data_IF_248712612029
#
_entry.id   IF_248712612029
#
_cell.length_a   1.000
_cell.length_b   1.000
_cell.length_c   1.000
_cell.angle_alpha   90.00
_cell.angle_beta   90.00
_cell.angle_gamma   90.00
#
_symmetry.space_group_name_H-M   'P 1'
#
loop_
_entity.id
_entity.type
_entity.pdbx_description
1 polymer ?
#
# COMPACT_ATOMS: atom_id res chain seq x y z
N UNK A 1 24.89 -45.27 9.88
CA UNK A 1 23.75 -44.91 11.07
C UNK A 1 23.31 -43.52 11.20
N UNK A 2 22.34 -43.39 10.20
CA UNK A 2 21.51 -42.15 9.75
C UNK A 2 20.67 -42.05 10.69
N UNK A 3 20.57 -40.45 11.51
CA UNK A 3 18.99 -40.40 12.16
C UNK A 3 18.20 -39.54 11.43
N UNK A 4 16.82 -40.21 11.69
CA UNK A 4 15.81 -38.82 10.56
C UNK A 4 15.56 -38.09 11.52
N UNK A 5 15.77 -36.95 10.45
CA UNK A 5 14.89 -35.48 11.57
C UNK A 5 12.93 -35.47 11.61
N UNK A 6 12.52 -36.00 12.32
CA UNK A 6 11.39 -35.44 12.71
C UNK A 6 10.93 -34.32 12.66
N UNK A 7 10.48 -34.55 11.31
CA UNK A 7 9.65 -32.53 10.80
C UNK A 7 8.48 -32.89 11.85
N UNK A 8 8.84 -31.53 12.99
CA UNK A 8 7.54 -31.49 13.67
C UNK A 8 6.30 -30.40 12.93
N UNK A 9 4.91 -31.49 13.24
CA UNK A 9 3.64 -30.70 12.69
C UNK A 9 3.70 -29.19 12.90
N UNK A 10 3.28 -28.44 11.97
CA UNK A 10 2.47 -26.97 12.74
C UNK A 10 1.44 -26.93 13.55
N UNK A 11 1.63 -26.12 14.75
CA UNK A 11 0.26 -26.44 15.91
C UNK A 11 -0.55 -26.16 15.09
N UNK A 12 -1.85 -27.00 15.24
CA UNK A 12 -3.09 -26.57 15.01
C UNK A 12 -3.50 -25.51 16.00
N UNK A 13 -4.21 -23.88 15.36
CA UNK A 13 -5.15 -23.49 15.96
C UNK A 13 -5.77 -24.10 16.43
N UNK A 14 -6.67 -24.09 17.81
CA UNK A 14 -7.98 -24.84 18.30
C UNK A 14 -9.01 -24.34 17.53
N UNK A 15 -9.94 -25.06 16.92
CA UNK A 15 -11.53 -24.58 16.01
C UNK A 15 -11.94 -24.12 16.82
N UNK A 16 -12.52 -22.48 16.97
CA UNK A 16 -13.20 -21.66 17.64
C UNK A 16 -14.39 -22.00 17.40
N UNK A 17 -15.56 -22.54 18.49
CA UNK A 17 -16.75 -23.09 18.59
C UNK A 17 -17.29 -21.99 17.96
N UNK A 18 -18.58 -22.55 17.21
CA UNK A 18 -19.26 -21.59 16.14
C UNK A 18 -20.04 -20.80 17.50
N UNK A 19 -20.35 -19.22 17.74
CA UNK A 19 -21.04 -18.63 18.59
C UNK A 19 -21.59 -17.96 17.42
N UNK A 20 -22.80 -17.50 17.20
CA UNK A 20 -23.89 -17.68 16.14
C UNK A 20 -23.61 -15.58 16.28
N UNK A 21 -23.29 -15.19 14.80
CA UNK A 21 -23.12 -14.15 14.84
C UNK A 21 -21.96 -14.31 13.72
N UNK A 22 -22.13 -13.97 12.44
CA UNK A 22 -21.25 -13.72 11.51
C UNK A 22 -20.68 -12.59 11.75
N UNK A 23 -18.93 -12.93 12.08
CA UNK A 23 -18.25 -11.96 12.71
C UNK A 23 -17.24 -11.47 11.54
N UNK A 24 -18.20 -10.34 11.03
CA UNK A 24 -17.43 -9.57 9.80
C UNK A 24 -16.43 -8.76 9.95
N UNK A 25 -15.45 -9.89 9.05
CA UNK A 25 -14.00 -9.23 9.39
C UNK A 25 -14.22 -8.39 8.00
N UNK A 26 -13.61 -6.48 8.68
CA UNK A 26 -13.55 -5.78 8.11
C UNK A 26 -12.25 -5.27 8.13
N UNK A 27 -11.71 -4.97 6.62
CA UNK A 27 -10.06 -4.55 7.10
C UNK A 27 -10.43 -3.16 7.40
N UNK A 28 -9.33 -2.68 8.97
CA UNK A 28 -8.25 -1.89 9.22
C UNK A 28 -7.59 -1.08 8.37
N UNK A 29 -7.20 -0.98 7.72
CA UNK A 29 -5.30 -0.80 6.86
C UNK A 29 -5.80 -1.86 5.46
N UNK A 30 -5.34 -0.72 4.08
CA UNK A 30 -5.05 -1.42 3.03
C UNK A 30 -4.06 -0.48 2.78
N UNK A 31 -3.11 -1.33 2.24
CA UNK A 31 -1.89 -1.30 1.46
C UNK A 31 -1.94 -1.39 0.28
N UNK A 32 -1.98 -0.36 -0.57
CA UNK A 32 -2.52 -0.55 -2.00
C UNK A 32 -1.19 -0.20 -2.78
N UNK A 33 -0.43 -0.92 -3.94
CA UNK A 33 0.49 -0.89 -4.40
C UNK A 33 -0.48 -0.31 -5.49
N UNK A 34 -0.64 0.99 -5.87
CA UNK A 34 -0.86 1.60 -6.98
C UNK A 34 -0.23 1.68 -8.02
N UNK A 35 0.79 1.26 -8.21
CA UNK A 35 1.97 0.88 -9.31
C UNK A 35 2.83 0.07 -9.24
N UNK A 36 3.52 -0.71 -9.85
CA UNK A 36 5.02 -1.04 -10.02
C UNK A 36 6.04 -0.38 -10.59
N UNK A 37 5.74 0.87 -10.66
CA UNK A 37 6.84 1.53 -11.36
C UNK A 37 7.30 2.25 -10.45
N UNK A 38 9.08 2.40 -10.42
CA UNK A 38 9.74 2.73 -9.57
C UNK A 38 10.84 3.44 -10.15
N UNK A 39 11.19 4.80 -9.47
CA UNK A 39 12.27 5.49 -9.98
C UNK A 39 13.58 4.47 -9.28
N UNK A 40 13.99 3.65 -8.26
CA UNK A 40 14.95 3.04 -7.91
C UNK A 40 15.06 1.72 -8.54
N UNK A 41 16.29 0.94 -7.69
CA UNK A 41 16.26 -0.65 -8.31
C UNK A 41 17.01 -1.23 -6.99
N UNK A 42 16.55 -0.92 -5.45
CA UNK A 42 16.85 -1.41 -4.73
C UNK A 42 16.51 -2.77 -4.72
N UNK A 43 18.08 -3.26 -4.09
CA UNK A 43 18.32 -4.74 -4.14
C UNK A 43 17.35 -5.72 -3.57
N UNK A 44 16.73 -5.04 -2.38
CA UNK A 44 15.75 -6.04 -1.27
C UNK A 44 14.51 -5.31 -1.40
N UNK A 45 14.02 -5.12 -2.56
CA UNK A 45 12.93 -4.45 -2.99
C UNK A 45 11.79 -5.64 -3.05
N UNK A 46 10.97 -6.20 -2.55
CA UNK A 46 9.83 -7.35 -1.90
C UNK A 46 8.94 -7.21 -3.69
N UNK A 47 8.84 -5.86 -4.31
CA UNK A 47 7.99 -6.03 -5.11
C UNK A 47 8.30 -6.28 -6.91
N UNK A 48 9.84 -5.99 -6.53
CA UNK A 48 11.00 -6.16 -7.55
C UNK A 48 10.78 -5.05 -8.83
N UNK A 49 10.14 -3.85 -7.97
CA UNK A 49 9.76 -2.42 -8.94
C UNK A 49 11.07 -2.16 -10.06
N UNK A 50 10.37 -1.63 -10.70
CA UNK A 50 11.39 -1.33 -11.69
C UNK A 50 10.59 -0.19 -12.82
N UNK A 51 11.44 0.60 -13.53
CA UNK A 51 10.99 1.57 -14.33
C UNK A 51 9.61 1.26 -15.48
N UNK A 52 8.57 1.37 -15.27
CA UNK A 52 7.31 0.86 -15.77
C UNK A 52 7.20 1.57 -17.49
N UNK A 53 5.85 1.35 -17.98
CA UNK A 53 4.83 1.21 -17.51
C UNK A 53 4.42 -0.41 -17.33
N UNK A 54 3.79 -0.79 -16.60
CA UNK A 54 3.09 -2.20 -16.21
C UNK A 54 1.92 -2.48 -16.49
N UNK A 55 1.45 -3.51 -17.71
CA UNK A 55 -0.16 -3.80 -17.57
C UNK A 55 -0.51 -4.19 -16.88
N UNK A 56 -2.08 -3.76 -17.06
CA UNK A 56 -2.67 -4.41 -15.69
C UNK A 56 -2.88 -3.17 -14.47
N UNK A 57 -2.46 -1.96 -14.00
CA UNK A 57 -2.57 -1.63 -13.34
C UNK A 57 -4.18 -0.75 -13.74
N UNK A 58 -4.78 -0.32 -12.48
CA UNK A 58 -5.61 -0.11 -12.64
C UNK A 58 -5.93 1.38 -13.50
N UNK A 59 -6.66 1.99 -14.38
CA UNK A 59 -6.52 2.89 -14.89
C UNK A 59 -7.43 4.20 -13.77
N UNK A 60 -7.52 5.66 -13.38
CA UNK A 60 -7.86 6.55 -12.56
C UNK A 60 -9.65 6.50 -12.37
N UNK A 61 -10.50 5.91 -13.46
CA UNK A 61 -11.62 5.16 -13.31
C UNK A 61 -11.97 3.90 -12.15
N UNK A 62 -11.15 3.15 -12.51
CA UNK A 62 -10.68 1.72 -12.07
C UNK A 62 -10.81 1.96 -10.50
N UNK A 63 -9.77 2.97 -10.50
CA UNK A 63 -9.04 3.57 -8.84
C UNK A 63 -10.20 4.13 -8.39
N UNK A 64 -10.74 4.87 -8.85
CA UNK A 64 -12.00 5.75 -8.17
C UNK A 64 -12.97 4.70 -7.47
N UNK A 65 -13.60 3.91 -8.39
CA UNK A 65 -14.57 2.54 -8.31
C UNK A 65 -14.18 2.02 -7.52
N UNK A 66 -12.94 1.46 -7.25
CA UNK A 66 -12.39 0.63 -6.17
C UNK A 66 -12.42 1.52 -4.64
N UNK A 67 -11.79 2.91 -4.27
CA UNK A 67 -12.13 3.32 -3.60
C UNK A 67 -13.88 3.47 -2.98
N UNK A 68 -14.43 4.03 -4.26
CA UNK A 68 -15.91 4.16 -3.55
C UNK A 68 -16.35 2.68 -3.00
N UNK A 69 -16.08 1.39 -4.04
CA UNK A 69 -16.55 -0.33 -3.20
C UNK A 69 -16.04 0.06 -1.53
N UNK A 70 -14.86 0.20 -1.58
CA UNK A 70 -14.14 -0.34 -0.04
C UNK A 70 -15.13 0.59 0.70
N UNK A 71 -15.25 1.98 0.59
CA UNK A 71 -16.07 2.96 1.38
C UNK A 71 -17.29 2.33 1.27
N UNK A 72 -17.77 1.45 0.77
CA UNK A 72 -19.48 1.19 0.80
C UNK A 72 -19.60 0.13 1.66
N UNK A 73 -18.57 -0.79 2.70
CA UNK A 73 -18.54 -1.56 3.47
C UNK A 73 -17.62 -1.41 4.47
N UNK A 74 -16.68 -0.61 4.51
CA UNK A 74 -15.63 -0.43 5.44
C UNK A 74 -14.91 1.24 5.44
N UNK A 75 -14.03 1.41 6.27
CA UNK A 75 -13.43 2.95 6.98
C UNK A 75 -12.11 2.74 7.08
N UNK A 76 -11.12 2.35 6.47
CA UNK A 76 -9.77 1.67 6.56
C UNK A 76 -9.10 3.06 6.55
N UNK A 77 -7.96 2.86 6.60
CA UNK A 77 -6.73 3.63 6.52
C UNK A 77 -6.24 3.01 5.19
N UNK A 78 -6.26 4.06 3.97
CA UNK A 78 -5.53 3.46 2.57
C UNK A 78 -4.24 3.97 2.65
N UNK A 79 -3.41 3.05 2.23
CA UNK A 79 -1.68 3.54 2.21
C UNK A 79 -1.76 3.44 0.51
N UNK A 80 -1.66 4.72 -0.16
CA UNK A 80 -1.26 4.34 -1.50
C UNK A 80 0.30 3.99 -1.44
N UNK A 81 1.30 2.86 -2.01
CA UNK A 81 2.30 2.56 -2.29
C UNK A 81 2.47 1.81 -3.51
N UNK A 82 3.29 0.49 -3.40
CA UNK A 82 3.89 0.49 -4.71
C UNK A 82 5.34 0.32 -5.17
N UNK A 83 5.47 0.43 -5.82
CA UNK A 83 7.07 0.76 -6.21
C UNK A 83 7.35 2.29 -5.73
N UNK A 84 7.22 3.39 -6.58
CA UNK A 84 6.92 4.68 -6.51
C UNK A 84 5.57 5.39 -6.73
N UNK A 85 4.56 5.63 -5.62
CA UNK A 85 3.34 5.94 -6.17
C UNK A 85 3.22 7.44 -7.12
N UNK A 86 3.94 8.00 -6.33
CA UNK A 86 4.58 9.35 -7.28
C UNK A 86 4.70 9.47 -8.81
N UNK A 87 4.98 8.10 -9.41
CA UNK A 87 4.91 7.57 -10.35
C UNK A 87 4.13 8.13 -11.46
N UNK A 88 3.14 8.16 -10.61
CA UNK A 88 1.44 7.74 -11.11
C UNK A 88 0.87 9.19 -11.32
N UNK A 89 0.84 9.30 -12.55
CA UNK A 89 0.12 11.01 -13.12
C UNK A 89 -1.52 11.05 -12.36
N UNK A 90 -1.91 11.15 -11.76
CA UNK A 90 -3.36 10.66 -11.66
C UNK A 90 -3.40 10.62 -9.79
N UNK A 91 -2.01 9.94 -9.26
CA UNK A 91 -2.30 9.83 -7.62
C UNK A 91 -2.67 10.98 -6.87
N UNK A 92 -2.29 12.05 -6.61
CA UNK A 92 -3.10 13.07 -6.31
C UNK A 92 -4.89 12.95 -6.31
N UNK A 93 -5.08 12.95 -7.63
CA UNK A 93 -6.50 12.76 -7.73
C UNK A 93 -7.21 11.47 -7.04
N UNK A 94 -6.70 10.21 -7.28
CA UNK A 94 -7.20 9.26 -6.55
C UNK A 94 -7.01 9.57 -4.77
N UNK A 95 -6.06 10.72 -4.30
CA UNK A 95 -6.08 10.59 -2.62
C UNK A 95 -7.02 11.63 -2.58
N UNK A 96 -7.36 12.40 -3.37
CA UNK A 96 -7.84 13.52 -3.22
C UNK A 96 -9.80 12.54 -3.33
N UNK A 97 -9.78 11.76 -3.87
CA UNK A 97 -11.50 11.11 -4.14
C UNK A 97 -11.58 10.44 -2.69
N UNK A 98 -10.42 9.84 -2.15
CA UNK A 98 -10.40 9.06 -1.25
C UNK A 98 -10.92 9.62 0.45
N UNK A 99 -10.27 10.94 -0.06
CA UNK A 99 -10.54 12.20 0.69
C UNK A 99 -11.94 12.66 1.05
N UNK A 100 -12.30 13.03 0.06
CA UNK A 100 -13.74 13.25 -0.28
C UNK A 100 -14.66 12.17 0.05
N UNK A 101 -14.40 11.09 -0.19
CA UNK A 101 -15.46 9.69 0.64
C UNK A 101 -15.10 9.78 2.27
N UNK A 102 -14.23 10.40 3.07
CA UNK A 102 -13.85 10.83 4.02
C UNK A 102 -12.99 9.09 4.66
N UNK A 103 -12.64 8.89 3.25
CA UNK A 103 -10.82 7.78 3.98
C UNK A 103 -9.81 8.38 4.69
N UNK A 104 -9.18 8.09 5.37
CA UNK A 104 -8.03 8.19 5.79
C UNK A 104 -6.92 8.08 5.05
N UNK A 105 -6.08 9.08 3.72
CA UNK A 105 -5.77 8.69 2.56
C UNK A 105 -3.97 9.09 3.78
N UNK A 106 -3.31 7.78 3.12
CA UNK A 106 -1.56 7.86 3.75
C UNK A 106 -0.63 7.44 2.05
N UNK A 107 0.46 8.11 2.35
CA UNK A 107 1.31 7.62 1.27
C UNK A 107 2.62 7.47 1.67
N UNK A 108 3.00 6.15 1.03
CA UNK A 108 4.10 5.88 1.71
C UNK A 108 5.87 5.81 0.45
N UNK A 109 5.72 7.30 -0.16
CA UNK A 109 6.84 7.34 -1.15
C UNK A 109 8.37 6.88 -1.08
N UNK A 110 9.59 6.84 -1.49
CA UNK A 110 10.83 6.69 -1.28
C UNK A 110 11.53 7.66 -0.54
N UNK A 111 11.00 9.33 -1.20
CA UNK A 111 11.67 10.21 -0.95
C UNK A 111 12.33 11.05 -1.94
N UNK A 112 12.91 10.36 -2.71
CA UNK A 112 13.34 11.13 -3.81
C UNK A 112 12.86 11.89 -5.10
N UNK A 113 11.52 12.00 -5.16
CA UNK A 113 10.77 12.59 -6.00
C UNK A 113 10.48 13.80 -5.18
N UNK A 114 10.23 13.48 -3.48
CA UNK A 114 9.31 14.90 -3.10
C UNK A 114 10.17 16.13 -3.15
N UNK A 115 9.76 17.01 -3.58
CA UNK A 115 9.85 18.38 -3.51
C UNK A 115 8.80 19.13 -3.08
N UNK A 116 9.34 20.61 -2.58
CA UNK A 116 8.30 21.45 -2.02
C UNK A 116 6.49 21.77 -2.38
N UNK A 117 7.06 21.88 -3.84
CA UNK A 117 5.62 21.60 -4.59
C UNK A 117 5.09 20.28 -4.48
N UNK A 118 5.54 19.43 -4.45
CA UNK A 118 4.66 17.79 -5.01
C UNK A 118 4.27 17.88 -3.32
N UNK A 119 5.05 17.73 -2.12
CA UNK A 119 4.54 18.02 -0.87
C UNK A 119 3.49 18.89 -0.92
N UNK A 120 2.98 19.95 -1.17
CA UNK A 120 1.84 21.01 -1.34
C UNK A 120 0.64 20.14 -2.00
N UNK A 121 1.15 19.30 -3.07
CA UNK A 121 0.20 18.65 -3.88
C UNK A 121 -0.39 17.30 -3.04
N UNK A 122 0.71 16.80 -2.13
CA UNK A 122 0.25 15.60 -0.83
C UNK A 122 -0.76 16.29 -0.28
N UNK A 123 -0.47 17.54 0.67
CA UNK A 123 -1.42 18.49 0.95
C UNK A 123 -2.72 18.85 1.19
N UNK A 124 -2.60 19.04 -0.21
CA UNK A 124 -3.90 19.89 -1.11
C UNK A 124 -5.14 18.40 -1.62
N UNK A 125 -4.44 17.56 -1.99
CA UNK A 125 -5.32 16.31 -2.18
C UNK A 125 -5.47 15.51 -0.84
N UNK A 126 -5.11 15.91 0.30
CA UNK A 126 -5.69 15.25 1.66
C UNK A 126 -4.87 14.36 2.07
N UNK A 127 -4.02 14.41 1.60
CA UNK A 127 -2.75 12.59 2.38
C UNK A 127 -2.51 13.60 3.84
N UNK A 128 -2.84 12.58 4.71
CA UNK A 128 -2.64 12.77 6.24
C UNK A 128 -1.38 12.81 6.71
N UNK A 129 -1.24 11.58 6.12
CA UNK A 129 0.44 10.91 6.87
C UNK A 129 1.01 10.80 4.96
N UNK A 130 2.81 10.67 5.32
CA UNK A 130 3.52 10.52 4.94
C UNK A 130 4.46 9.22 5.20
N UNK A 131 5.34 8.40 4.88
CA UNK A 131 5.97 7.53 5.24
C UNK A 131 7.17 7.59 4.66
N UNK A 132 8.21 8.17 4.29
CA UNK A 132 9.50 7.80 4.13
C UNK A 132 10.36 6.82 4.10
N UNK A 133 10.51 5.69 2.93
CA UNK A 133 11.76 5.00 3.31
C UNK A 133 13.13 5.21 2.88
N UNK A 134 13.50 5.20 4.13
CA UNK A 134 15.61 6.21 4.28
C UNK A 134 15.98 5.04 4.70
N UNK A 135 16.85 4.11 3.93
CA UNK A 135 17.52 3.01 4.22
C UNK A 135 19.35 3.41 5.05
N UNK A 136 19.16 4.57 4.86
CA UNK A 136 20.85 5.16 5.21
C UNK A 136 20.58 6.60 5.78
N UNK A 137 22.00 7.40 6.56
CA UNK A 137 22.11 8.61 6.85
C UNK A 137 23.50 9.05 5.62
N UNK A 138 24.13 7.82 4.61
CA UNK A 138 24.83 8.41 3.57
C UNK A 138 24.77 7.14 2.76
N UNK A 139 26.04 7.28 1.78
CA UNK A 139 25.92 6.12 0.66
C UNK A 139 26.89 5.06 1.06
N UNK A 140 27.03 4.97 2.14
CA UNK A 140 27.99 3.76 2.38
C UNK A 140 27.21 2.72 3.48
N UNK A 141 25.66 3.18 3.99
CA UNK A 141 25.03 2.40 4.73
C UNK A 141 23.71 2.02 3.62
#
# INVERSE_FOLDING_TARGET
>A
MSHPHAVKAPHGHPAGSAVDGEKKYLPRLIAWETTRSCVLNCVHCRAAAKYGPYPGELNTEDAFAFLDDVKSFSDPIIILTGGEPMMRTDIYDIAKHGTQLGLRMVMAPCGLLVTEELAQKMKDSGIMRVSLSIDGLTAEQ
#
